data_IF_049882757729
#
_entry.id   IF_049882757729
#
_cell.length_a   1.000
_cell.length_b   1.000
_cell.length_c   1.000
_cell.angle_alpha   90.00
_cell.angle_beta   90.00
_cell.angle_gamma   90.00
#
_symmetry.space_group_name_H-M   'P 1'
#
loop_
_entity.id
_entity.type
_entity.pdbx_description
1 polymer ?
#
# COMPACT_ATOMS: atom_id res chain seq x y z
N UNK A 1 -13.04 -15.82 1.33
CA UNK A 1 -12.14 -15.99 2.76
C UNK A 1 -11.88 -16.77 3.71
N UNK A 2 -12.92 -17.56 4.16
CA UNK A 2 -12.95 -18.81 5.14
C UNK A 2 -11.80 -19.79 4.44
N UNK A 3 -12.28 -20.19 2.93
CA UNK A 3 -12.07 -21.51 2.60
C UNK A 3 -10.33 -21.02 2.43
N UNK A 4 -10.13 -19.81 1.75
CA UNK A 4 -8.64 -19.62 1.98
C UNK A 4 -7.74 -19.56 3.21
N UNK A 5 -8.12 -19.17 4.58
CA UNK A 5 -7.80 -19.26 5.49
C UNK A 5 -7.70 -20.85 6.11
N UNK A 6 -8.80 -22.02 5.83
CA UNK A 6 -8.42 -23.17 5.62
C UNK A 6 -7.18 -24.00 4.89
N UNK A 7 -6.94 -22.99 3.60
CA UNK A 7 -6.17 -23.36 2.48
C UNK A 7 -4.74 -23.52 3.17
N UNK A 8 -4.28 -22.06 4.14
CA UNK A 8 -3.37 -21.76 4.69
C UNK A 8 -2.79 -20.21 4.22
N UNK A 9 -3.83 -20.01 3.99
CA UNK A 9 -3.63 -18.11 3.95
C UNK A 9 -3.64 -17.65 5.27
N UNK A 10 -2.55 -16.84 6.09
CA UNK A 10 -2.44 -16.34 7.21
C UNK A 10 -3.34 -15.02 7.43
N UNK A 11 -3.99 -14.27 6.49
CA UNK A 11 -5.23 -13.38 7.05
C UNK A 11 -5.69 -13.45 5.69
N UNK A 12 -6.50 -11.92 6.08
CA UNK A 12 -7.99 -12.07 5.10
C UNK A 12 -7.54 -10.40 5.23
N UNK A 13 -8.53 -9.74 4.34
CA UNK A 13 -8.43 -8.76 4.21
C UNK A 13 -10.53 -8.06 4.53
N UNK A 14 -11.20 -8.93 4.11
CA UNK A 14 -12.68 -9.35 4.72
C UNK A 14 -12.81 -9.05 6.09
N UNK A 15 -13.20 -7.97 6.70
CA UNK A 15 -13.23 -7.45 7.61
C UNK A 15 -14.74 -8.37 8.34
N UNK A 16 -15.75 -8.35 7.95
CA UNK A 16 -16.29 -9.60 8.21
C UNK A 16 -16.19 -10.85 8.34
N UNK A 17 -15.54 -11.66 7.56
CA UNK A 17 -15.23 -12.88 7.97
C UNK A 17 -14.19 -13.21 9.52
N UNK A 18 -13.62 -11.56 9.37
CA UNK A 18 -12.51 -12.01 10.18
C UNK A 18 -13.42 -11.71 11.79
N UNK A 19 -14.04 -10.44 11.98
CA UNK A 19 -14.95 -11.08 12.88
C UNK A 19 -15.12 -11.94 13.32
N UNK A 20 -16.19 -12.62 12.29
CA UNK A 20 -16.72 -14.16 12.82
C UNK A 20 -15.66 -15.04 13.26
N UNK A 21 -14.28 -14.78 12.76
CA UNK A 21 -13.45 -16.49 12.98
C UNK A 21 -12.06 -15.79 13.80
N UNK A 22 -12.60 -14.59 14.60
CA UNK A 22 -11.46 -14.16 15.41
C UNK A 22 -10.12 -13.59 14.81
N UNK A 23 -10.24 -13.69 13.57
CA UNK A 23 -8.66 -12.85 12.99
C UNK A 23 -8.57 -11.63 12.67
N UNK A 24 -7.65 -11.14 13.16
CA UNK A 24 -7.09 -9.45 12.85
C UNK A 24 -6.94 -9.49 11.62
N UNK A 25 -7.92 -8.17 10.69
CA UNK A 25 -7.35 -8.26 9.11
C UNK A 25 -6.54 -7.36 9.06
N UNK A 26 -6.13 -7.85 7.62
CA UNK A 26 -5.33 -7.15 6.51
C UNK A 26 -5.34 -6.72 5.47
N UNK A 27 -4.62 -5.49 5.65
CA UNK A 27 -5.12 -4.61 4.03
C UNK A 27 -4.28 -3.13 4.08
N UNK A 28 -4.49 -2.81 2.76
CA UNK A 28 -4.76 -0.69 2.78
C UNK A 28 -5.78 -0.97 2.32
N UNK A 29 -5.91 0.75 2.30
CA UNK A 29 -6.82 1.57 1.64
C UNK A 29 -7.03 1.05 -0.28
N UNK A 30 -8.26 0.80 -0.42
CA UNK A 30 -8.04 0.70 -2.03
C UNK A 30 -8.44 1.81 -2.86
N UNK A 31 -8.05 1.31 -4.09
CA UNK A 31 -8.62 2.39 -4.92
C UNK A 31 -9.64 3.12 -5.08
N UNK A 32 -10.90 2.45 -4.68
CA UNK A 32 -12.10 3.02 -4.97
C UNK A 32 -12.42 3.77 -3.24
N UNK A 33 -11.56 4.10 -2.71
CA UNK A 33 -11.39 5.08 -1.92
C UNK A 33 -10.82 6.52 -2.19
N UNK A 34 -9.71 6.18 -3.01
CA UNK A 34 -8.93 7.50 -3.55
C UNK A 34 -9.86 7.89 -4.97
N UNK A 35 -10.80 7.01 -5.36
CA UNK A 35 -11.88 7.39 -6.80
C UNK A 35 -12.41 8.63 -6.09
N UNK A 36 -13.31 8.11 -4.80
CA UNK A 36 -14.75 8.70 -4.17
C UNK A 36 -14.02 10.08 -3.82
N UNK A 37 -13.02 9.91 -3.08
CA UNK A 37 -12.43 11.48 -2.49
C UNK A 37 -12.47 12.38 -3.49
N UNK A 38 -11.95 11.95 -4.88
CA UNK A 38 -11.63 12.28 -6.07
C UNK A 38 -13.03 13.08 -6.59
N UNK A 39 -13.95 11.94 -6.62
CA UNK A 39 -15.51 12.19 -6.86
C UNK A 39 -16.22 13.55 -6.60
N UNK A 40 -15.61 14.00 -5.35
CA UNK A 40 -15.54 14.86 -4.18
C UNK A 40 -15.05 15.90 -4.22
N UNK A 41 -13.90 16.18 -5.07
CA UNK A 41 -13.15 17.13 -5.68
C UNK A 41 -12.17 17.36 -4.90
N UNK A 42 -11.79 16.26 -3.97
CA UNK A 42 -9.89 15.99 -3.33
C UNK A 42 -9.31 15.60 -4.14
N UNK A 43 -8.00 16.10 -4.11
CA UNK A 43 -6.48 15.43 -4.82
C UNK A 43 -6.29 14.16 -3.77
N UNK A 44 -5.64 13.24 -5.06
CA UNK A 44 -4.78 12.03 -4.32
C UNK A 44 -4.35 12.28 -2.97
N UNK A 45 -3.61 13.41 -3.04
CA UNK A 45 -2.49 13.49 -1.87
C UNK A 45 -3.52 14.04 -0.80
N UNK A 46 -4.43 14.34 -0.89
CA UNK A 46 -5.18 14.54 0.50
C UNK A 46 -5.93 13.34 0.72
N UNK A 47 -6.39 12.63 -0.16
CA UNK A 47 -6.75 10.92 0.58
C UNK A 47 -5.09 10.63 0.91
N UNK A 48 -4.01 10.12 0.22
CA UNK A 48 -3.64 10.08 1.45
C UNK A 48 -2.66 10.28 2.98
N UNK A 49 -3.02 11.99 2.79
CA UNK A 49 -2.78 12.28 4.30
C UNK A 49 -4.14 12.18 5.45
N UNK A 50 -5.17 12.02 4.57
CA UNK A 50 -6.73 11.74 5.21
C UNK A 50 -6.08 10.03 5.61
N UNK A 51 -5.75 8.96 4.94
CA UNK A 51 -5.25 8.23 5.49
C UNK A 51 -4.37 7.68 6.60
N UNK A 52 -3.20 8.52 6.56
CA UNK A 52 -2.23 8.81 7.50
C UNK A 52 -2.37 9.26 8.73
N UNK A 53 -3.30 10.17 8.38
CA UNK A 53 -3.73 10.78 9.87
C UNK A 53 -4.53 9.56 11.14
N UNK A 54 -5.18 8.66 10.08
CA UNK A 54 -5.97 7.37 10.90
C UNK A 54 -5.28 6.55 11.14
N UNK A 55 -4.01 6.01 10.46
CA UNK A 55 -3.41 5.16 10.32
C UNK A 55 -1.63 5.61 10.34
N UNK A 56 -1.49 6.19 11.34
CA UNK A 56 0.16 7.12 11.17
C UNK A 56 1.48 6.05 11.21
N UNK A 57 0.82 4.96 12.07
CA UNK A 57 1.89 3.98 12.19
C UNK A 57 2.06 2.23 11.75
N UNK A 58 0.90 2.57 10.96
CA UNK A 58 0.47 1.44 9.43
C UNK A 58 0.33 1.85 8.84
N UNK A 59 0.73 2.89 8.14
CA UNK A 59 0.26 3.37 6.99
C UNK A 59 1.43 2.93 5.92
N UNK A 60 0.93 2.41 4.78
CA UNK A 60 1.11 1.46 3.61
C UNK A 60 -0.22 2.35 2.50
N UNK A 61 0.54 3.15 1.42
CA UNK A 61 -0.26 3.67 0.59
C UNK A 61 -0.18 2.90 -0.77
N UNK A 62 -1.38 2.84 -1.39
CA UNK A 62 -1.43 2.44 -2.55
C UNK A 62 -1.61 3.19 -4.02
N UNK A 63 -0.23 3.82 -4.58
CA UNK A 63 -0.33 4.27 -5.51
C UNK A 63 0.10 4.55 -6.15
N UNK A 64 -1.07 3.51 -6.87
CA UNK A 64 -1.30 3.54 -9.00
C UNK A 64 -2.71 3.38 -9.12
N UNK A 65 -3.27 4.56 -8.10
CA UNK A 65 -4.52 4.92 -8.57
C UNK A 65 -4.83 5.98 -10.10
N UNK A 66 -3.74 6.43 -9.69
CA UNK A 66 -3.54 7.38 -11.34
C UNK A 66 -2.53 6.90 -12.00
N UNK A 67 -1.25 7.30 -11.27
CA UNK A 67 -0.11 7.43 -11.89
C UNK A 67 0.94 7.14 -11.03
N UNK A 68 1.23 5.62 -11.23
CA UNK A 68 2.42 5.61 -9.82
C UNK A 68 3.31 6.11 -10.25
N UNK A 69 4.56 6.62 -10.83
CA UNK A 69 5.89 7.22 -10.79
C UNK A 69 4.99 9.20 -11.02
N UNK A 70 4.71 9.40 -11.37
CA UNK A 70 4.16 10.96 -11.47
C UNK A 70 3.27 11.66 -10.39
N UNK A 71 2.23 10.69 -9.98
CA UNK A 71 1.30 11.25 -9.32
C UNK A 71 1.72 10.54 -7.51
N UNK A 72 1.33 9.22 -7.50
CA UNK A 72 1.29 8.09 -6.25
C UNK A 72 2.47 8.15 -5.61
N UNK A 73 3.73 7.88 -6.21
CA UNK A 73 4.86 7.68 -5.40
C UNK A 73 5.71 9.11 -4.49
N UNK A 74 5.18 10.21 -6.00
CA UNK A 74 5.40 11.71 -5.32
C UNK A 74 4.74 12.42 -4.07
N UNK A 75 3.38 12.20 -3.96
CA UNK A 75 2.62 11.67 -3.25
C UNK A 75 2.96 11.36 -2.09
N UNK A 76 3.23 10.15 -1.96
CA UNK A 76 3.85 9.02 -0.66
C UNK A 76 4.67 10.05 -0.13
N UNK A 77 5.58 9.86 -0.76
CA UNK A 77 7.03 10.58 -0.24
C UNK A 77 6.55 11.91 0.62
N UNK A 78 5.63 13.02 -0.01
CA UNK A 78 4.93 14.30 0.33
C UNK A 78 4.58 13.54 2.08
N UNK A 79 3.68 12.99 2.13
CA UNK A 79 2.45 12.23 2.87
C UNK A 79 3.67 11.65 4.23
N UNK A 80 4.80 10.88 3.61
CA UNK A 80 5.77 10.32 4.48
C UNK A 80 6.89 11.06 5.28
N UNK A 81 7.31 12.47 4.38
CA UNK A 81 7.85 13.44 5.03
C UNK A 81 7.04 13.97 6.41
N UNK A 82 5.92 14.40 6.25
CA UNK A 82 5.14 14.75 7.09
C UNK A 82 4.89 13.97 8.62
N UNK A 83 4.42 12.77 8.25
CA UNK A 83 4.30 11.43 9.19
C UNK A 83 6.05 11.65 10.12
N UNK A 84 7.02 11.41 9.44
CA UNK A 84 8.47 11.96 9.97
C UNK A 84 8.62 13.14 10.77
N UNK A 85 8.31 14.45 10.47
CA UNK A 85 8.05 15.33 11.28
C UNK A 85 7.22 15.39 12.48
N UNK A 86 6.12 14.61 12.16
CA UNK A 86 5.40 13.81 13.39
C UNK A 86 5.59 13.07 14.37
N UNK A 87 6.73 12.59 14.16
CA UNK A 87 7.35 11.38 14.38
C UNK A 87 6.92 9.64 14.32
N UNK A 88 6.29 9.83 13.55
CA UNK A 88 5.93 8.59 12.68
C UNK A 88 7.01 7.81 11.68
N UNK A 89 6.86 6.36 12.03
CA UNK A 89 7.75 5.48 10.65
C UNK A 89 6.94 5.38 9.65
N UNK A 90 6.83 5.46 8.32
CA UNK A 90 6.01 5.00 7.57
C UNK A 90 6.33 4.05 7.03
N UNK A 91 5.26 3.18 6.82
CA UNK A 91 5.68 1.81 6.68
C UNK A 91 6.32 1.17 5.34
N UNK A 92 5.61 1.44 4.43
CA UNK A 92 4.93 1.22 2.73
C UNK A 92 4.69 1.64 1.76
N UNK A 93 4.47 1.28 0.81
CA UNK A 93 3.56 1.47 -0.47
C UNK A 93 3.17 0.38 -1.06
N UNK A 94 2.29 0.37 -1.79
CA UNK A 94 1.05 -0.64 -2.67
C UNK A 94 1.48 -0.50 -3.71
N UNK A 95 1.98 -1.37 -4.73
CA UNK A 95 1.80 -1.05 -6.19
C UNK A 95 0.97 -2.49 -6.83
N UNK A 96 -0.24 -2.31 -7.59
CA UNK A 96 -1.37 -3.36 -7.66
C UNK A 96 -1.38 -3.58 -9.43
N UNK A 97 -1.05 -3.39 -9.54
CA UNK A 97 -1.40 -2.93 -11.43
C UNK A 97 0.06 -2.38 -12.02
N UNK A 98 0.22 -2.75 -13.28
CA UNK A 98 1.56 -2.49 -14.30
C UNK A 98 2.72 -3.23 -14.54
N UNK A 99 3.85 -3.22 -15.16
CA UNK A 99 4.75 -4.05 -14.88
C UNK A 99 5.76 -3.67 -13.10
N UNK A 100 5.16 -4.40 -12.41
CA UNK A 100 5.54 -4.70 -11.28
C UNK A 100 7.10 -4.75 -11.01
N UNK A 101 7.77 -5.51 -12.03
CA UNK A 101 9.28 -5.65 -11.57
C UNK A 101 9.91 -3.94 -12.07
N UNK A 102 9.14 -3.54 -12.99
CA UNK A 102 10.44 -2.02 -13.81
C UNK A 102 9.56 -1.03 -12.47
N UNK A 103 8.35 -1.10 -12.02
CA UNK A 103 8.09 -0.44 -11.27
C UNK A 103 8.27 -0.22 -9.84
N UNK A 104 8.58 -1.55 -9.24
CA UNK A 104 9.26 -1.70 -7.80
C UNK A 104 10.92 -1.23 -7.79
N UNK A 105 11.25 -1.54 -9.08
CA UNK A 105 12.93 -0.90 -9.28
C UNK A 105 13.09 0.62 -8.93
N UNK A 106 11.97 1.47 -9.86
CA UNK A 106 11.68 2.70 -10.07
C UNK A 106 11.57 2.96 -8.77
N UNK A 107 10.17 3.06 -8.03
CA UNK A 107 9.75 2.98 -6.69
C UNK A 107 10.79 3.17 -5.81
N UNK A 108 11.71 1.94 -5.55
CA UNK A 108 12.70 2.13 -4.38
C UNK A 108 13.70 3.18 -4.70
N UNK A 109 14.52 3.30 -6.00
CA UNK A 109 15.04 4.54 -6.15
C UNK A 109 14.62 5.74 -6.03
N UNK A 110 12.94 6.24 -6.37
CA UNK A 110 12.48 7.56 -5.86
C UNK A 110 12.65 7.50 -4.41
N UNK A 111 12.11 6.71 -3.43
CA UNK A 111 12.06 6.37 -2.24
C UNK A 111 13.55 6.72 -1.53
N UNK A 112 14.62 5.81 -2.30
CA UNK A 112 15.88 5.79 -1.23
C UNK A 112 16.32 7.48 -1.57
N UNK A 113 16.34 8.12 -2.53
CA UNK A 113 16.69 9.09 -2.99
C UNK A 113 16.13 10.17 -2.13
N UNK A 114 14.59 10.22 -1.78
CA UNK A 114 13.99 10.80 -0.46
C UNK A 114 14.32 10.39 0.98
N UNK A 115 15.10 9.71 1.24
CA UNK A 115 16.01 9.35 2.21
C UNK A 115 14.71 8.34 3.22
N UNK A 116 13.89 7.16 2.73
CA UNK A 116 13.28 6.26 2.85
C UNK A 116 13.58 5.06 2.43
N UNK A 117 15.10 4.81 2.45
CA UNK A 117 15.36 3.53 2.24
C UNK A 117 14.50 2.27 3.13
N UNK A 118 14.25 2.50 4.46
CA UNK A 118 13.74 1.23 4.89
C UNK A 118 12.39 0.90 4.74
N UNK A 119 11.37 1.57 3.47
CA UNK A 119 10.26 1.54 3.35
C UNK A 119 9.88 0.44 2.76
N UNK A 120 8.97 -0.41 3.00
CA UNK A 120 8.51 -1.91 1.97
C UNK A 120 7.79 -1.19 0.73
N UNK A 121 8.14 -1.97 0.13
CA UNK A 121 7.35 -1.74 -1.74
C UNK A 121 6.52 -3.49 -1.58
N UNK A 122 5.18 -3.57 -1.13
CA UNK A 122 4.33 -4.31 -1.25
C UNK A 122 3.47 -4.45 -2.60
N UNK A 123 3.90 -5.79 -3.19
CA UNK A 123 3.04 -5.70 -4.75
C UNK A 123 2.50 -7.17 -4.55
N UNK A 124 0.89 -6.87 -5.36
CA UNK A 124 -0.16 -7.90 -5.05
C UNK A 124 0.76 -8.78 -6.13
N UNK A 125 1.48 -9.82 -5.90
CA UNK A 125 1.71 -11.05 -6.81
C UNK A 125 1.00 -12.43 -6.12
N UNK A 126 0.39 -13.20 -6.83
CA UNK A 126 0.39 -14.45 -6.94
C UNK A 126 1.84 -14.73 -7.35
N UNK A 127 2.53 -15.43 -5.74
CA UNK A 127 3.19 -16.28 -5.92
C UNK A 127 3.23 -17.60 -6.87
N UNK A 128 4.08 -17.34 -8.66
CA UNK A 128 4.06 -18.23 -9.16
C UNK A 128 5.50 -18.87 -8.34
N UNK A 129 5.10 -20.37 -8.06
CA UNK A 129 6.58 -21.36 -6.98
C UNK A 129 7.48 -20.82 -8.23
N UNK A 130 8.70 -20.18 -7.41
CA UNK A 130 9.59 -20.29 -8.75
C UNK A 130 10.31 -21.66 -8.56
N UNK A 131 10.56 -22.12 -9.88
CA UNK A 131 10.94 -23.68 -10.52
C UNK A 131 12.59 -23.46 -10.09
N UNK A 132 12.64 -23.99 -8.97
CA UNK A 132 14.05 -24.52 -8.66
C UNK A 132 14.76 -25.02 -9.77
N UNK A 133 15.70 -24.48 -9.94
CA UNK A 133 16.28 -24.77 -11.68
C UNK A 133 17.51 -26.23 -11.14
N UNK A 134 17.09 -27.34 -11.74
CA UNK A 134 17.90 -28.48 -11.80
C UNK A 134 18.98 -27.73 -12.31
#
# INVERSE_FOLDING_TARGET
ARAALIGGADFTSNVGISHVLGFSPKGTHAHSMVQAFMALGHSELEVFRAFAGVYPDDCVLLVDTLNTLESGIPNAIKVFEELRRKGHVPRGIRIDSGDLAHLSVIAHKMLNKAGFPDVFINQCRIRCPQSQGI
#
